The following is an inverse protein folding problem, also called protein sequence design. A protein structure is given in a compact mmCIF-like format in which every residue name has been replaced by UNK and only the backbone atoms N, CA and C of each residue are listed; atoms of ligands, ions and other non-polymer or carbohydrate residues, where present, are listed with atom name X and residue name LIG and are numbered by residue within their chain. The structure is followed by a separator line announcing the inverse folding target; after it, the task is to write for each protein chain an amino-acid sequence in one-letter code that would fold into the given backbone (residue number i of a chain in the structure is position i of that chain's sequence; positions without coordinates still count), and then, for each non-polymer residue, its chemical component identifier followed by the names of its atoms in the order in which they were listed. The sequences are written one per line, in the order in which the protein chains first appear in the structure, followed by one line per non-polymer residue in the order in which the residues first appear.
data_IF_560227859333
#
_entry.id   IF_560227859333
#
_cell.length_a   1.000
_cell.length_b   1.000
_cell.length_c   1.000
_cell.angle_alpha   90.00
_cell.angle_beta   90.00
_cell.angle_gamma   90.00
#
_symmetry.space_group_name_H-M   'P 1'
#
loop_
_entity.id
_entity.type
_entity.pdbx_description
1 polymer ?
#
# COMPACT_ATOMS: atom_id res chain seq x y z
N UNK A 1 6.91 14.89 24.10
CA UNK A 1 5.66 14.83 22.74
C UNK A 1 5.74 13.75 21.85
N UNK A 2 4.63 12.94 21.09
CA UNK A 2 4.79 12.04 20.13
C UNK A 2 4.77 12.91 18.52
N UNK A 3 5.57 12.39 17.61
CA UNK A 3 5.24 13.34 16.20
C UNK A 3 3.86 13.02 15.52
N UNK A 4 3.38 13.91 14.72
CA UNK A 4 1.82 13.63 14.44
C UNK A 4 1.93 12.91 12.98
N UNK A 5 3.06 13.05 12.52
CA UNK A 5 3.10 11.49 11.08
C UNK A 5 4.49 10.84 11.82
N UNK A 6 5.22 9.60 10.67
CA UNK A 6 6.12 8.98 11.12
C UNK A 6 6.45 8.72 9.73
N UNK A 7 7.48 8.11 9.41
CA UNK A 7 8.37 7.42 8.68
C UNK A 7 7.61 5.92 9.10
N UNK A 8 7.26 5.09 8.04
CA UNK A 8 7.15 3.59 8.53
C UNK A 8 8.47 2.67 7.87
N UNK A 9 8.84 3.04 6.77
CA UNK A 9 9.64 2.36 5.81
C UNK A 9 10.92 3.05 6.44
N UNK A 10 12.08 2.37 6.43
CA UNK A 10 13.89 2.90 6.02
C UNK A 10 14.11 3.59 4.61
N UNK A 11 15.20 4.11 4.73
CA UNK A 11 15.62 4.54 3.48
C UNK A 11 15.68 2.82 2.54
N UNK A 12 16.51 1.74 3.04
CA UNK A 12 16.72 0.83 2.03
C UNK A 12 15.62 -0.70 1.82
N UNK A 13 14.98 -0.24 2.85
CA UNK A 13 13.59 -1.48 2.93
C UNK A 13 12.20 -0.78 2.93
N UNK A 14 11.28 -1.84 2.39
CA UNK A 14 9.88 -1.36 2.09
C UNK A 14 9.15 -2.53 3.31
N UNK A 15 8.99 -2.01 4.64
CA UNK A 15 8.18 -3.20 5.91
C UNK A 15 6.52 -2.94 5.61
N UNK A 16 6.14 -1.53 4.96
CA UNK A 16 4.75 -1.30 5.45
C UNK A 16 4.41 -0.64 3.84
N UNK A 17 3.21 -1.21 3.49
CA UNK A 17 2.59 -0.66 2.20
C UNK A 17 1.28 0.22 2.92
N UNK A 18 1.54 1.30 2.28
CA UNK A 18 0.12 2.02 3.03
C UNK A 18 0.09 3.05 1.65
N UNK A 19 -1.69 3.31 2.11
CA UNK A 19 -2.42 3.61 1.00
C UNK A 19 -3.10 4.73 2.22
N UNK A 20 -3.45 6.08 1.11
CA UNK A 20 -3.95 7.56 1.50
C UNK A 20 -5.62 7.35 0.56
N UNK A 21 -6.27 7.36 1.81
CA UNK A 21 -7.71 6.87 1.03
C UNK A 21 -8.38 8.39 1.31
N UNK A 22 -8.46 9.07 0.05
CA UNK A 22 -9.50 10.29 -0.02
C UNK A 22 -10.73 10.74 0.23
N UNK A 23 -11.44 9.48 0.43
CA UNK A 23 -12.75 9.04 0.85
C UNK A 23 -12.71 8.78 2.29
N UNK A 24 -14.29 8.64 3.08
CA UNK A 24 -14.18 8.07 3.90
C UNK A 24 -14.05 6.73 4.16
N UNK A 25 -13.09 6.84 5.46
CA UNK A 25 -12.49 5.04 5.26
C UNK A 25 -14.01 4.15 6.02
N UNK A 26 -15.01 4.22 6.43
CA UNK A 26 -16.05 3.97 6.61
C UNK A 26 -17.49 4.61 5.90
N UNK A 27 -17.77 3.55 5.06
CA UNK A 27 -18.50 4.15 4.15
C UNK A 27 -19.94 4.39 4.63
N UNK A 28 -20.81 5.37 4.94
CA UNK A 28 -21.53 6.26 5.40
C UNK A 28 -22.88 5.43 4.93
N UNK A 29 -23.13 5.08 4.20
CA UNK A 29 -24.42 4.42 3.46
C UNK A 29 -24.60 2.85 4.05
N UNK A 30 -23.36 2.09 3.44
CA UNK A 30 -22.89 0.30 3.81
C UNK A 30 -22.54 0.53 5.21
N UNK A 31 -21.97 1.24 5.83
CA UNK A 31 -21.50 1.17 7.50
C UNK A 31 -20.10 0.34 7.60
N UNK A 32 -19.38 0.02 5.99
CA UNK A 32 -18.81 -1.28 6.12
C UNK A 32 -17.69 -0.09 5.73
N UNK A 33 -16.24 -0.71 6.07
CA UNK A 33 -15.16 -0.01 5.44
C UNK A 33 -14.33 -0.45 4.20
N UNK A 34 -13.59 0.36 3.73
CA UNK A 34 -13.54 0.38 2.40
C UNK A 34 -13.06 -0.52 1.95
N UNK A 35 -12.61 -1.50 2.42
CA UNK A 35 -11.83 -2.39 2.19
C UNK A 35 -12.35 -3.69 1.90
N UNK A 36 -13.08 -3.82 2.97
CA UNK A 36 -14.77 -4.40 2.45
C UNK A 36 -15.24 -4.73 1.41
N UNK A 37 -15.74 -3.65 1.06
CA UNK A 37 -16.57 -3.38 -0.39
C UNK A 37 -15.71 -3.61 -1.37
N UNK A 38 -14.17 -3.58 -1.48
CA UNK A 38 -13.49 -4.37 -2.48
C UNK A 38 -12.58 -5.54 -2.27
N UNK A 39 -12.98 -6.30 -1.38
CA UNK A 39 -12.84 -7.60 -1.68
C UNK A 39 -11.11 -8.04 -1.01
N UNK A 40 -10.78 -6.50 -0.28
CA UNK A 40 -9.25 -6.57 -0.06
C UNK A 40 -9.25 -7.21 1.23
N UNK A 41 -8.30 -7.80 1.52
CA UNK A 41 -8.00 -7.79 3.35
C UNK A 41 -8.14 -7.29 4.10
N UNK A 42 -8.32 -6.83 5.87
CA UNK A 42 -7.92 -6.31 6.79
C UNK A 42 -6.82 -5.35 6.74
N UNK A 43 -6.26 -4.27 6.75
CA UNK A 43 -5.15 -3.53 7.29
C UNK A 43 -4.75 -4.28 8.19
N UNK A 44 -3.50 -3.63 8.71
CA UNK A 44 -2.79 -3.99 10.04
C UNK A 44 -3.74 -3.15 11.09
N UNK A 45 -3.88 -1.81 10.49
CA UNK A 45 -4.33 -0.50 11.09
C UNK A 45 -4.81 0.45 10.17
N UNK A 46 -5.82 1.15 10.43
CA UNK A 46 -5.99 2.45 9.88
C UNK A 46 -5.95 3.47 10.95
N UNK A 47 -5.77 5.02 10.24
CA UNK A 47 -5.35 6.35 10.95
C UNK A 47 -6.36 6.98 9.77
N UNK A 48 -7.47 7.98 11.16
CA UNK A 48 -8.75 8.08 10.46
C UNK A 48 -8.35 9.75 10.99
N UNK A 49 -8.84 10.73 10.19
CA UNK A 49 -8.67 11.92 10.34
C UNK A 49 -10.75 12.19 10.99
N UNK A 50 -10.67 12.68 12.54
CA UNK A 50 -12.05 12.67 13.05
C UNK A 50 -12.97 13.15 12.23
N UNK A 51 -12.30 14.52 11.83
CA UNK A 51 -13.29 15.56 11.44
C UNK A 51 -13.80 14.85 9.50
N UNK A 52 -12.82 14.59 9.19
CA UNK A 52 -13.26 14.57 7.22
C UNK A 52 -13.45 12.66 7.46
N UNK A 53 -13.28 11.87 8.11
CA UNK A 53 -13.43 9.99 8.14
C UNK A 53 -12.15 9.53 7.07
N UNK A 54 -11.47 10.74 6.04
CA UNK A 54 -10.30 9.99 5.23
C UNK A 54 -9.35 9.32 6.30
N UNK A 55 -8.64 8.76 5.60
CA UNK A 55 -7.34 7.97 6.59
C UNK A 55 -6.47 7.35 5.87
N UNK A 56 -5.17 6.71 6.55
CA UNK A 56 -4.62 5.87 6.12
C UNK A 56 -4.85 4.74 6.28
N UNK A 57 -4.67 3.49 4.99
CA UNK A 57 -4.39 1.84 5.25
C UNK A 57 -3.01 1.72 5.57
N UNK A 58 -2.67 0.70 6.63
CA UNK A 58 -1.06 0.27 6.47
C UNK A 58 -1.43 -1.29 6.68
N UNK A 59 -0.38 -1.98 5.71
CA UNK A 59 -0.57 -3.14 5.40
C UNK A 59 0.86 -3.21 5.64
N UNK A 60 1.38 -4.51 6.60
CA UNK A 60 2.67 -4.74 7.18
C UNK A 60 3.25 -5.88 6.36
N UNK A 61 4.73 -6.19 6.08
CA UNK A 61 4.63 -7.34 5.36
C UNK A 61 5.93 -7.87 6.43
N UNK A 62 5.34 -8.97 6.60
CA UNK A 62 6.27 -10.11 6.87
C UNK A 62 7.86 -10.70 6.62
N UNK A 63 7.89 -10.18 5.66
CA UNK A 63 9.61 -9.68 4.64
C UNK A 63 9.53 -8.78 4.48
N UNK A 64 10.62 -7.94 4.20
CA UNK A 64 10.57 -6.46 3.80
C UNK A 64 11.61 -6.73 2.53
N UNK A 65 10.79 -5.49 1.49
CA UNK A 65 11.44 -5.80 0.41
C UNK A 65 12.68 -4.84 0.35
N UNK A 66 13.83 -5.12 -0.43
CA UNK A 66 14.94 -4.50 -0.58
C UNK A 66 14.77 -3.17 -1.90
N UNK A 67 14.88 -1.83 -1.71
CA UNK A 67 14.45 -1.10 -2.82
C UNK A 67 15.95 -0.29 -3.04
N UNK A 68 16.98 -0.59 -2.55
CA UNK A 68 18.49 -0.47 -2.98
C UNK A 68 19.13 -1.13 -4.44
N UNK A 69 19.73 0.09 -4.63
CA UNK A 69 20.57 -0.51 -5.96
C UNK A 69 21.21 -2.31 -6.20
N UNK A 70 21.16 -2.83 -4.76
CA UNK A 70 21.42 -3.82 -4.19
C UNK A 70 20.50 -4.95 -4.38
N UNK A 71 19.26 -4.26 -4.68
CA UNK A 71 17.90 -4.90 -4.77
C UNK A 71 17.72 -5.94 -5.83
N UNK A 72 17.27 -7.83 -5.71
CA UNK A 72 16.47 -8.36 -7.03
C UNK A 72 15.97 -7.57 -7.62
N UNK A 73 15.84 -7.29 -8.71
CA UNK A 73 15.05 -6.76 -9.77
C UNK A 73 13.62 -7.16 -9.84
N UNK A 74 13.86 -8.94 -9.56
CA UNK A 74 12.30 -9.61 -9.98
C UNK A 74 11.32 -9.19 -8.11
N UNK A 75 12.32 -9.25 -6.95
CA UNK A 75 11.04 -8.91 -6.29
C UNK A 75 10.78 -7.70 -6.14
N UNK A 76 11.44 -6.79 -6.29
CA UNK A 76 11.14 -5.33 -6.46
C UNK A 76 9.82 -5.24 -7.69
N UNK A 77 10.39 -5.38 -9.01
CA UNK A 77 9.06 -5.54 -9.88
C UNK A 77 7.99 -5.90 -9.27
N UNK A 78 7.96 -6.85 -8.59
CA UNK A 78 6.80 -8.22 -8.16
C UNK A 78 6.16 -7.10 -6.86
N UNK A 79 6.69 -6.13 -6.25
CA UNK A 79 6.58 -5.40 -4.91
C UNK A 79 5.68 -4.28 -5.55
N UNK A 80 6.53 -3.75 -6.49
CA UNK A 80 5.62 -2.34 -7.21
C UNK A 80 4.40 -2.86 -8.13
N UNK A 81 3.96 -4.00 -8.46
CA UNK A 81 3.12 -3.96 -9.00
C UNK A 81 1.89 -4.88 -7.88
N UNK A 82 2.09 -4.99 -7.22
CA UNK A 82 0.98 -5.09 -5.99
C UNK A 82 0.71 -4.05 -5.16
N UNK A 83 1.79 -3.38 -5.02
CA UNK A 83 1.59 -1.81 -4.07
C UNK A 83 0.84 -0.98 -5.53
N UNK A 84 0.86 -1.24 -7.08
CA UNK A 84 0.18 -0.40 -7.62
C UNK A 84 -1.34 -1.09 -7.88
N UNK A 85 -1.35 -2.35 -7.43
CA UNK A 85 -2.96 -2.77 -7.76
C UNK A 85 -3.83 -2.69 -6.77
N UNK A 86 -3.20 -2.99 -5.32
CA UNK A 86 -3.72 -2.50 -4.42
C UNK A 86 -4.34 -0.77 -4.36
N UNK A 87 -2.92 -0.15 -4.56
CA UNK A 87 -3.76 1.41 -5.20
C UNK A 87 -4.95 1.35 -5.89
N UNK A 88 -4.98 0.94 -6.03
CA UNK A 88 -6.27 0.83 -7.74
C UNK A 88 -7.44 0.39 -6.82
N UNK A 89 -6.98 -0.58 -6.52
CA UNK A 89 -8.29 -1.65 -5.54
C UNK A 89 -9.14 -0.85 -4.70
N UNK A 90 -8.12 -0.62 -3.84
CA UNK A 90 -8.47 0.68 -3.06
C UNK A 90 -8.92 2.18 -3.10
N UNK A 91 -8.89 2.38 -4.30
CA UNK A 91 -9.50 3.76 -4.92
C UNK A 91 -8.42 4.93 -3.94
N UNK A 92 -7.00 4.43 -3.60
CA UNK A 92 -6.11 4.85 -2.78
C UNK A 92 -5.27 6.49 -4.29
N UNK A 93 -5.38 7.51 -3.44
CA UNK A 93 -4.68 8.78 -3.99
C UNK A 93 -2.87 8.15 -4.70
N UNK A 94 -3.22 7.83 -6.00
CA UNK A 94 -1.62 7.69 -6.80
C UNK A 94 -0.58 8.16 -6.58
N UNK A 95 -0.89 9.68 -6.26
CA UNK A 95 0.47 10.45 -6.23
C UNK A 95 0.85 10.68 -4.68
N UNK A 96 0.18 9.48 -3.96
CA UNK A 96 0.41 9.26 -2.49
C UNK A 96 2.22 8.94 -2.62
N UNK A 97 2.79 9.55 -2.05
CA UNK A 97 4.66 8.76 -2.09
C UNK A 97 4.79 8.12 -1.21
N UNK A 98 4.11 7.14 -0.13
CA UNK A 98 4.34 6.24 0.89
C UNK A 98 5.16 6.86 1.58
N UNK A 99 5.86 8.15 1.74
CA UNK A 99 6.85 8.88 2.73
C UNK A 99 6.85 8.32 3.81
N UNK A 100 5.23 9.24 4.44
CA UNK A 100 5.17 9.70 5.90
C UNK A 100 3.68 8.97 5.88
N UNK A 101 3.39 8.53 7.14
CA UNK A 101 1.82 8.28 7.39
C UNK A 101 1.32 8.73 8.98
N UNK A 102 0.45 8.89 9.07
CA UNK A 102 -0.44 9.01 10.32
C UNK A 102 -0.11 9.01 11.76
N UNK A 103 0.55 9.11 12.19
CA UNK A 103 0.87 8.35 13.65
C UNK A 103 -0.10 7.61 14.51
N UNK A 104 0.09 6.35 14.44
CA UNK A 104 -1.00 5.64 15.10
C UNK A 104 -1.52 6.11 16.80
N UNK A 105 -0.62 6.05 17.49
CA UNK A 105 0.10 6.69 18.63
C UNK A 105 -0.50 8.18 19.09
N UNK A 106 -0.33 8.64 18.01
CA UNK A 106 -0.89 10.26 18.01
C UNK A 106 -2.28 10.62 18.28
N UNK A 107 -2.91 11.10 20.11
CA UNK A 107 -4.22 11.26 19.70
C UNK A 107 -5.11 12.27 18.73
N UNK A 108 -4.36 12.30 17.92
CA UNK A 108 -4.81 13.98 16.81
C UNK A 108 -5.67 12.88 16.00
N UNK A 109 -5.35 11.53 15.51
CA UNK A 109 -6.08 10.67 14.63
C UNK A 109 -7.12 9.54 15.71
N UNK A 110 -7.84 9.16 15.21
CA UNK A 110 -8.97 7.62 15.55
C UNK A 110 -7.79 6.66 14.66
N UNK A 111 -7.39 6.05 15.47
CA UNK A 111 -6.43 4.83 15.08
C UNK A 111 -7.90 3.06 15.62
N UNK A 112 -7.36 2.43 14.35
CA UNK A 112 -7.98 1.24 14.60
C UNK A 112 -6.97 0.31 14.21
N UNK A 113 -6.38 -0.39 15.44
CA UNK A 113 -5.72 -1.27 15.30
C UNK A 113 -6.32 -2.84 15.00
N UNK A 114 -6.22 -3.43 14.51
CA UNK A 114 -7.15 -4.38 13.70
C UNK A 114 -6.35 -5.62 13.98
N UNK A 115 -5.44 -5.80 13.34
CA UNK A 115 -4.51 -6.86 13.98
C UNK A 115 -2.53 -6.77 13.78
N UNK A 116 -2.25 -7.67 14.55
CA UNK A 116 -0.64 -7.72 14.19
C UNK A 116 -0.09 -8.60 13.45
N UNK A 117 -0.75 -9.47 12.19
CA UNK A 117 -0.58 -10.72 11.23
C UNK A 117 0.63 -9.36 9.87
N UNK A 118 1.63 -9.60 9.74
CA UNK A 118 2.18 -9.43 8.82
C UNK A 118 1.71 -10.35 6.85
N UNK A 119 1.79 -9.48 6.31
CA UNK A 119 1.65 -10.42 4.97
C UNK A 119 2.84 -10.57 3.83
N UNK A 120 2.68 -11.58 3.26
CA UNK A 120 3.30 -11.71 2.45
C UNK A 120 2.79 -11.23 0.71
N UNK A 121 3.77 -10.40 -0.02
CA UNK A 121 3.51 -10.32 -1.28
C UNK A 121 2.56 -11.37 -1.61
N UNK A 122 3.02 -12.54 -1.98
CA UNK A 122 1.49 -13.41 -2.42
C UNK A 122 0.19 -13.21 -1.58
N UNK A 123 -0.36 -13.71 -0.71
CA UNK A 123 -1.17 -13.49 0.04
C UNK A 123 -1.59 -12.14 -0.78
N UNK A 124 -1.11 -11.00 -0.29
CA UNK A 124 -1.62 -9.57 -0.83
C UNK A 124 -2.28 -9.55 -2.37
N UNK A 125 -1.50 -10.14 -3.08
CA UNK A 125 -1.58 -10.62 -4.68
C UNK A 125 -2.67 -11.37 -5.00
N UNK A 126 -2.70 -12.83 -4.13
CA UNK A 126 -4.19 -13.31 -3.89
C UNK A 126 -5.50 -12.60 -4.29
N UNK A 127 -5.92 -11.48 -3.78
CA UNK A 127 -6.60 -10.13 -3.93
C UNK A 127 -6.76 -9.85 -5.15
N UNK A 128 -5.72 -9.45 -5.99
CA UNK A 128 -5.59 -8.59 -7.42
C UNK A 128 -6.14 -9.00 -8.25
N UNK A 129 -5.90 -8.90 -9.64
CA UNK A 129 -5.72 -9.37 -10.92
C UNK A 129 -4.58 -8.01 -11.52
N UNK A 130 -3.56 -8.87 -11.32
CA UNK A 130 -2.39 -8.19 -11.70
C UNK A 130 -2.01 -8.89 -13.22
N UNK A 131 -3.03 -9.20 -14.17
CA UNK A 131 -2.84 -9.17 -15.65
C UNK A 131 -2.51 -8.24 -15.77
N UNK A 132 -2.74 -7.01 -15.57
CA UNK A 132 -2.59 -5.26 -15.93
C UNK A 132 -1.26 -4.93 -15.62
N UNK A 133 -0.60 -5.45 -14.68
CA UNK A 133 0.59 -5.05 -14.36
C UNK A 133 2.03 -6.45 -15.83
N UNK A 134 1.30 -7.01 -16.02
CA UNK A 134 2.10 -8.14 -16.94
C UNK A 134 2.20 -7.71 -18.24
N UNK A 135 1.12 -6.73 -18.55
CA UNK A 135 0.68 -5.95 -20.11
C UNK A 135 2.00 -4.97 -20.13
N UNK A 136 2.31 -4.34 -19.42
CA UNK A 136 3.44 -3.24 -19.72
C UNK A 136 4.65 -3.89 -20.05
N UNK A 137 4.57 -5.18 -20.23
CA UNK A 137 6.04 -5.58 -21.20
C UNK A 137 6.61 -4.81 -21.67
N UNK A 138 7.71 -4.37 -21.74
CA UNK A 138 8.96 -3.56 -22.40
C UNK A 138 8.33 -3.52 -23.48
N UNK A 139 8.12 -1.85 -24.24
CA UNK A 139 7.77 -1.11 -25.34
C UNK A 139 9.53 -0.97 -25.06
N UNK A 140 9.67 -2.21 -26.35
CA UNK A 140 11.39 -2.19 -27.10
C UNK A 140 11.05 -0.72 -28.14
N UNK A 141 12.00 0.43 -27.98
CA UNK A 141 11.94 1.49 -28.61
C UNK A 141 11.73 0.81 -30.32
N UNK A 142 11.15 1.34 -31.42
CA UNK A 142 11.37 1.09 -32.42
C UNK A 142 12.46 0.89 -32.80
N UNK A 143 13.59 0.15 -32.73
CA UNK A 143 14.85 0.06 -33.45
C UNK A 143 15.98 -0.84 -32.88
N UNK A 144 15.78 -1.44 -32.05
CA UNK A 144 17.06 -2.38 -31.02
C UNK A 144 16.49 -3.69 -31.23
N UNK A 145 16.90 -4.39 -32.23
CA UNK A 145 16.51 -6.21 -31.96
C UNK A 145 18.08 -6.50 -30.62
N UNK A 146 17.13 -7.44 -29.91
CA UNK A 146 17.57 -7.96 -28.90
C UNK A 146 18.96 -8.87 -29.30
N UNK A 147 20.00 -8.84 -28.86
CA UNK A 147 20.91 -9.87 -29.44
C UNK A 147 20.87 -11.31 -28.71
N UNK A 148 21.06 -11.99 -29.71
CA UNK A 148 20.45 -13.43 -29.38
C UNK A 148 21.57 -13.74 -28.42
#
# INVERSE_FOLDING_TARGET
MQRVYLQPNGPCMVWALVYDVDRRVVDPERLAPVWEDVGMPDPNFATINRASGRGHLVYMLTAGVCKTSAARLEPLRYAAAVQSAMCAALDADPGYAGLVTKNPLHGRWQTWEIHGQGFTLGELADYLDLSAANSRQYRVPDGERPYV
#
